data_IF_064076510846
#
_entry.id   IF_064076510846
#
_cell.length_a   1.000
_cell.length_b   1.000
_cell.length_c   1.000
_cell.angle_alpha   90.00
_cell.angle_beta   90.00
_cell.angle_gamma   90.00
#
_symmetry.space_group_name_H-M   'P 1'
#
loop_
_entity.id
_entity.type
_entity.pdbx_description
1 polymer ?
#
# COMPACT_ATOMS: atom_id res chain seq x y z
N UNK A 1 10.52 3.26 26.70
CA UNK A 1 9.77 4.17 25.32
C UNK A 1 9.58 3.14 24.37
N UNK A 2 8.48 2.88 23.81
CA UNK A 2 8.07 2.40 23.09
C UNK A 2 8.13 2.25 21.46
N UNK A 3 8.90 1.48 20.61
CA UNK A 3 8.80 1.87 19.73
C UNK A 3 7.51 1.86 18.63
N UNK A 4 6.71 1.38 19.06
CA UNK A 4 4.92 1.36 18.35
C UNK A 4 4.74 3.26 18.70
N UNK A 5 5.35 4.02 19.67
CA UNK A 5 4.88 5.63 20.21
C UNK A 5 5.42 6.63 18.67
N UNK A 6 6.22 5.66 17.94
CA UNK A 6 7.39 6.50 16.81
C UNK A 6 6.36 5.67 15.28
N UNK A 7 5.61 4.98 15.28
CA UNK A 7 4.86 3.89 14.27
C UNK A 7 3.81 5.19 13.68
N UNK A 8 3.81 6.16 12.91
CA UNK A 8 2.78 6.29 11.96
C UNK A 8 1.73 5.27 11.43
N UNK A 9 1.11 4.99 12.16
CA UNK A 9 -0.23 3.96 11.36
C UNK A 9 -0.90 4.47 10.14
N UNK A 10 -1.40 5.66 9.84
CA UNK A 10 -1.90 5.53 8.56
C UNK A 10 -0.74 5.81 7.01
N UNK A 11 0.35 5.50 7.72
CA UNK A 11 1.63 4.82 6.44
C UNK A 11 0.88 3.16 6.24
N UNK A 12 0.65 2.80 7.20
CA UNK A 12 0.48 1.15 7.22
C UNK A 12 -0.75 0.63 6.56
N UNK A 13 -1.87 1.89 6.54
CA UNK A 13 -2.96 1.72 5.72
C UNK A 13 -2.94 1.53 4.37
N UNK A 14 -3.73 1.30 3.84
CA UNK A 14 -4.28 2.09 2.20
C UNK A 14 -5.08 3.52 2.30
N UNK A 15 -4.64 4.13 1.82
CA UNK A 15 -5.48 5.21 1.96
C UNK A 15 -6.87 5.11 1.31
N UNK A 16 -8.14 6.06 2.33
CA UNK A 16 -9.46 5.87 1.75
C UNK A 16 -9.82 6.27 0.51
N UNK A 17 -10.53 5.23 0.11
CA UNK A 17 -11.00 6.08 -1.34
C UNK A 17 -11.75 6.85 -1.60
N UNK A 18 -11.50 7.69 -2.30
CA UNK A 18 -12.14 9.19 -2.43
C UNK A 18 -13.63 9.01 -3.06
N UNK A 19 -14.34 9.69 -2.57
CA UNK A 19 -15.27 9.54 -3.68
C UNK A 19 -15.38 10.00 -5.17
N UNK A 20 -15.98 9.53 -5.69
CA UNK A 20 -16.20 9.97 -7.39
C UNK A 20 -14.30 9.25 -8.30
N UNK A 21 -13.76 8.55 -8.03
CA UNK A 21 -12.77 8.16 -8.96
C UNK A 21 -13.18 6.88 -9.70
N UNK A 22 -12.46 7.49 -10.74
CA UNK A 22 -13.31 7.10 -12.21
C UNK A 22 -12.51 5.49 -12.03
N UNK A 23 -13.44 4.69 -12.38
CA UNK A 23 -13.02 3.08 -12.27
C UNK A 23 -12.08 2.86 -13.80
N UNK A 24 -11.41 2.01 -13.27
CA UNK A 24 -10.39 2.12 -14.48
C UNK A 24 -10.35 -0.20 -14.52
N UNK A 25 -11.46 -0.69 -15.04
CA UNK A 25 -11.30 -1.78 -15.09
C UNK A 25 -10.69 -2.54 -16.29
N UNK A 26 -10.15 -1.79 -17.10
CA UNK A 26 -9.07 -2.32 -18.06
C UNK A 26 -7.85 -2.68 -17.30
N UNK A 27 -7.37 -1.60 -16.40
CA UNK A 27 -6.24 -1.53 -15.56
C UNK A 27 -5.93 -2.31 -14.39
N UNK A 28 -7.05 -2.46 -13.74
CA UNK A 28 -7.15 -3.31 -12.73
C UNK A 28 -7.38 -4.80 -13.40
N UNK A 29 -7.55 -5.53 -13.96
CA UNK A 29 -7.57 -6.87 -14.38
C UNK A 29 -5.99 -6.99 -15.19
N UNK A 30 -5.38 -6.25 -15.70
CA UNK A 30 -4.15 -6.32 -16.09
C UNK A 30 -3.45 -6.64 -15.08
N UNK A 31 -3.70 -5.88 -13.89
CA UNK A 31 -2.83 -5.99 -12.17
C UNK A 31 -3.51 -7.40 -11.75
N UNK A 32 -4.75 -7.37 -11.43
CA UNK A 32 -5.24 -8.84 -11.11
C UNK A 32 -4.11 -10.01 -12.25
N UNK A 33 -4.50 -10.25 -13.64
CA UNK A 33 -3.64 -11.00 -14.28
C UNK A 33 -2.19 -11.22 -13.69
N UNK A 34 -1.46 -10.28 -13.32
CA UNK A 34 0.02 -10.30 -13.13
C UNK A 34 0.78 -10.15 -11.62
N UNK A 35 -0.93 -10.51 -10.91
CA UNK A 35 -0.74 -10.18 -9.45
C UNK A 35 0.38 -11.54 -8.88
N UNK A 36 0.28 -12.62 -9.73
CA UNK A 36 1.06 -13.77 -8.86
C UNK A 36 2.83 -14.07 -9.06
N UNK A 37 2.90 -12.59 -9.81
CA UNK A 37 4.54 -12.39 -10.23
C UNK A 37 4.58 -12.03 -9.33
N UNK A 38 6.65 -12.33 -8.78
CA UNK A 38 6.92 -12.68 -7.58
C UNK A 38 7.25 -10.72 -7.11
N UNK A 39 7.40 -9.88 -8.55
CA UNK A 39 7.63 -8.88 -8.17
C UNK A 39 6.62 -7.91 -9.09
N UNK A 40 6.01 -7.45 -9.18
CA UNK A 40 5.17 -6.27 -10.14
C UNK A 40 5.01 -4.51 -9.62
N UNK A 41 6.12 -3.94 -10.79
CA UNK A 41 6.17 -2.59 -10.28
C UNK A 41 4.94 -1.71 -11.46
N UNK A 42 4.24 -0.59 -10.71
CA UNK A 42 3.43 0.02 -11.42
C UNK A 42 4.48 1.43 -11.60
N UNK A 43 4.66 1.82 -12.90
CA UNK A 43 5.07 3.03 -13.23
C UNK A 43 4.34 3.96 -13.90
N UNK A 44 4.18 5.16 -13.59
CA UNK A 44 3.78 6.25 -14.32
C UNK A 44 3.71 7.87 -13.74
N UNK A 45 3.61 8.52 -14.47
CA UNK A 45 3.77 9.72 -13.93
C UNK A 45 3.13 10.53 -12.30
N UNK A 46 2.93 11.49 -12.21
CA UNK A 46 2.16 12.15 -11.15
C UNK A 46 0.84 12.36 -11.11
N UNK A 47 -0.11 12.06 -10.88
CA UNK A 47 -1.91 12.34 -10.90
C UNK A 47 -2.34 11.08 -11.95
N UNK A 48 -1.48 9.98 -12.26
CA UNK A 48 -2.13 9.09 -13.00
C UNK A 48 -2.76 8.32 -11.98
N UNK A 49 -3.21 8.42 -10.63
CA UNK A 49 -3.88 7.61 -10.10
C UNK A 49 -3.19 6.13 -9.92
N UNK A 50 -2.10 6.20 -9.86
CA UNK A 50 -1.14 4.84 -9.09
C UNK A 50 -1.86 4.27 -7.70
N UNK A 51 -1.25 5.30 -6.76
CA UNK A 51 -2.27 4.58 -5.49
C UNK A 51 -3.53 4.36 -5.22
N UNK A 52 -4.38 5.32 -6.01
CA UNK A 52 -5.98 4.99 -5.96
C UNK A 52 -6.24 3.87 -6.82
N UNK A 53 -5.06 3.23 -7.85
CA UNK A 53 -5.50 2.03 -8.41
C UNK A 53 -5.20 0.84 -7.86
N UNK A 54 -4.14 0.98 -6.96
CA UNK A 54 -3.44 0.27 -5.28
C UNK A 54 -4.92 -0.08 -5.04
N UNK A 55 -4.93 1.01 -3.74
CA UNK A 55 -6.45 0.75 -3.30
C UNK A 55 -7.55 -0.19 -4.15
N UNK A 56 -7.81 0.82 -5.02
CA UNK A 56 -9.40 -0.36 -5.67
C UNK A 56 -8.47 -2.05 -5.59
N UNK A 57 -7.38 -2.57 -6.24
CA UNK A 57 -6.87 -3.62 -6.17
C UNK A 57 -6.77 -4.23 -4.69
N UNK A 58 -6.98 -3.64 -3.29
CA UNK A 58 -7.16 -3.99 -2.34
C UNK A 58 -8.29 -4.57 -1.83
N UNK A 59 -9.54 -3.51 -2.66
CA UNK A 59 -10.90 -4.60 -2.49
C UNK A 59 -11.01 -5.72 -3.43
N UNK A 60 -9.79 -6.14 -3.97
CA UNK A 60 -9.64 -7.38 -5.34
C UNK A 60 -9.39 -8.32 -4.90
N UNK A 61 -8.36 -8.54 -3.51
CA UNK A 61 -7.19 -9.68 -3.49
C UNK A 61 -7.31 -9.36 -1.86
N UNK A 62 -7.10 -10.74 -1.44
CA UNK A 62 -7.61 -11.32 0.24
C UNK A 62 -5.61 -11.28 0.65
N UNK A 63 -5.05 -10.69 1.74
CA UNK A 63 -4.50 -11.18 2.88
C UNK A 63 -3.52 -10.05 1.80
N UNK A 64 -3.41 -9.03 1.79
CA UNK A 64 -2.38 -7.52 1.95
C UNK A 64 -1.72 -7.18 2.50
N UNK A 65 -0.75 -6.64 2.95
CA UNK A 65 -0.16 -6.02 3.86
C UNK A 65 -0.01 -4.67 3.33
N UNK A 66 -0.21 -3.28 3.57
CA UNK A 66 0.00 -1.81 2.69
C UNK A 66 1.35 -1.21 4.03
N UNK A 67 2.41 -0.91 3.05
CA UNK A 67 3.74 -0.20 3.38
C UNK A 67 3.62 0.90 2.51
N UNK A 68 3.69 2.59 2.99
CA UNK A 68 3.74 3.84 2.00
C UNK A 68 5.27 3.97 2.98
N UNK A 69 6.47 3.89 1.88
CA UNK A 69 7.47 4.41 2.05
C UNK A 69 7.76 5.98 1.91
N UNK A 70 8.63 6.75 3.23
CA UNK A 70 9.10 7.91 3.23
C UNK A 70 9.94 8.70 3.64
N UNK A 71 10.81 9.18 3.59
CA UNK A 71 11.72 10.01 3.46
C UNK A 71 12.20 9.65 5.04
N UNK A 72 11.72 9.76 6.28
CA UNK A 72 11.83 9.21 7.12
C UNK A 72 12.19 7.86 7.48
N UNK A 73 11.76 7.32 6.59
CA UNK A 73 12.15 5.61 6.69
C UNK A 73 13.49 5.50 6.59
N UNK A 74 14.57 6.46 5.99
CA UNK A 74 15.87 6.23 6.26
C UNK A 74 16.94 6.12 7.15
N UNK A 75 15.94 5.53 8.13
CA UNK A 75 16.54 5.21 9.64
C UNK A 75 16.30 3.31 9.69
N UNK A 76 17.33 2.89 9.44
CA UNK A 76 16.59 1.16 9.26
C UNK A 76 15.78 0.61 10.09
N UNK A 77 16.21 1.39 11.82
CA UNK A 77 15.22 0.35 12.58
C UNK A 77 14.03 0.66 12.72
N UNK A 78 14.03 2.68 12.13
CA UNK A 78 12.43 3.12 11.97
C UNK A 78 11.64 2.13 11.16
N UNK A 79 12.62 1.89 9.70
CA UNK A 79 11.76 1.02 8.90
C UNK A 79 11.29 0.18 9.02
N UNK A 80 12.29 -0.71 9.72
CA UNK A 80 11.93 -2.35 10.28
C UNK A 80 10.76 -2.46 11.22
N UNK A 81 10.62 -1.45 12.18
CA UNK A 81 10.16 -1.29 13.40
C UNK A 81 8.00 -0.80 12.16
N UNK A 82 8.27 -0.20 11.41
CA UNK A 82 7.11 0.39 10.68
C UNK A 82 6.89 -1.33 9.88
N UNK A 83 7.39 -1.51 9.25
CA UNK A 83 7.09 -2.64 8.38
C UNK A 83 6.61 -4.17 9.10
N UNK A 84 7.47 -4.06 10.34
CA UNK A 84 6.60 -4.94 11.16
C UNK A 84 5.58 -5.27 11.56
N UNK A 85 5.27 -3.87 11.87
CA UNK A 85 3.52 -3.23 12.27
C UNK A 85 2.76 -3.18 11.07
N UNK A 86 3.35 -3.33 9.69
CA UNK A 86 2.20 -3.53 9.08
C UNK A 86 1.43 -4.85 9.02
N UNK A 87 2.20 -6.05 9.57
CA UNK A 87 1.96 -7.55 9.49
C UNK A 87 1.06 -7.64 10.65
N UNK A 88 1.07 -6.62 11.39
CA UNK A 88 0.12 -6.60 12.66
C UNK A 88 -1.24 -5.80 12.41
N UNK A 89 -1.25 -5.21 11.61
CA UNK A 89 -2.62 -4.36 10.81
C UNK A 89 -3.62 -5.24 10.03
N UNK A 90 -3.01 -5.73 8.97
CA UNK A 90 -3.79 -6.87 8.26
C UNK A 90 -5.10 -8.37 8.78
N UNK A 91 -3.95 -8.21 10.05
CA UNK A 91 -4.98 -9.72 11.11
C UNK A 91 -6.26 -9.32 11.63
N UNK A 92 -7.00 -8.37 11.67
CA UNK A 92 -8.05 -7.88 12.11
C UNK A 92 -9.33 -7.77 11.07
#
# INVERSE_FOLDING_TARGET
MRIRDYVIYSHLVPPRNQQGVLSRPRVTQTLLDNISYPLLIIQAGTGYGKSTELVTLTGKIENYYWYSIQEADRDPFLFLAKLFSSFSVGDT
#
